data_IF_470188002086
#
_entry.id   IF_470188002086
#
_cell.length_a   1.000
_cell.length_b   1.000
_cell.length_c   1.000
_cell.angle_alpha   90.00
_cell.angle_beta   90.00
_cell.angle_gamma   90.00
#
_symmetry.space_group_name_H-M   'P 1'
#
loop_
_entity.id
_entity.type
_entity.pdbx_description
1 polymer ?
#
# COMPACT_ATOMS: atom_id res chain seq x y z
N UNK A 1 -10.06 18.47 5.53
CA UNK A 1 -9.27 18.53 4.62
C UNK A 1 -8.26 17.59 4.62
N UNK A 2 -7.88 17.27 3.42
CA UNK A 2 -6.51 15.95 3.28
C UNK A 2 -5.71 15.98 4.28
N UNK A 3 -5.20 17.29 4.31
CA UNK A 3 -3.82 17.61 5.04
C UNK A 3 -3.94 16.96 6.60
N UNK A 4 -5.16 17.35 6.93
CA UNK A 4 -5.92 16.72 8.39
C UNK A 4 -5.83 15.43 8.57
N UNK A 5 -5.97 14.44 7.39
CA UNK A 5 -6.29 13.00 7.25
C UNK A 5 -4.47 12.07 7.19
N UNK A 6 -3.67 13.25 6.89
CA UNK A 6 -2.35 12.55 6.81
C UNK A 6 -1.26 12.91 8.45
N UNK A 7 -2.33 13.61 9.19
CA UNK A 7 -0.94 14.42 9.94
C UNK A 7 -0.95 12.79 11.13
N UNK A 8 -1.32 11.81 10.88
CA UNK A 8 -1.13 10.85 11.86
C UNK A 8 -0.22 10.46 11.69
N UNK A 9 -0.32 10.18 10.47
CA UNK A 9 1.12 9.54 9.43
C UNK A 9 1.95 10.20 9.67
N UNK A 10 2.48 11.49 9.78
CA UNK A 10 3.10 12.61 9.91
C UNK A 10 4.14 12.10 11.26
N UNK A 11 3.02 12.33 12.32
CA UNK A 11 3.28 12.17 13.58
C UNK A 11 4.39 10.72 13.67
N UNK A 12 3.56 9.81 13.52
CA UNK A 12 4.33 8.21 13.38
C UNK A 12 5.99 8.17 12.97
N UNK A 13 6.13 8.94 11.78
CA UNK A 13 7.01 9.17 11.11
C UNK A 13 8.15 10.42 11.84
N UNK A 14 7.44 10.82 12.80
CA UNK A 14 8.49 11.87 13.67
C UNK A 14 9.17 11.24 14.72
N UNK A 15 8.18 9.86 15.19
CA UNK A 15 8.35 9.14 15.76
C UNK A 15 9.41 8.07 15.65
N UNK A 16 9.25 7.64 14.82
CA UNK A 16 9.95 6.54 13.98
C UNK A 16 11.47 6.86 13.78
N UNK A 17 11.61 8.06 13.05
CA UNK A 17 12.69 8.78 13.34
C UNK A 17 13.32 9.09 14.18
N UNK A 18 13.02 9.62 15.23
CA UNK A 18 13.70 9.51 16.38
C UNK A 18 13.93 8.81 17.07
N UNK A 19 13.38 7.17 17.10
CA UNK A 19 13.85 5.61 17.85
C UNK A 19 15.10 5.61 16.51
N UNK A 20 15.09 5.46 15.25
CA UNK A 20 16.23 5.55 14.30
C UNK A 20 17.26 6.70 14.34
N UNK A 21 17.46 7.46 14.96
CA UNK A 21 18.06 8.10 15.74
C UNK A 21 19.00 8.39 16.89
N UNK A 22 18.23 7.42 17.14
CA UNK A 22 18.79 6.94 18.39
C UNK A 22 19.96 5.07 18.65
N UNK A 23 18.71 4.53 17.51
CA UNK A 23 19.41 3.35 17.35
C UNK A 23 20.37 3.79 16.80
N UNK A 24 20.58 4.32 15.50
CA UNK A 24 21.62 4.58 14.91
C UNK A 24 22.89 5.36 15.40
N UNK A 25 23.18 5.49 16.60
CA UNK A 25 24.02 6.16 17.18
C UNK A 25 24.79 5.04 18.32
N UNK A 26 24.14 3.91 18.89
CA UNK A 26 24.25 2.71 18.97
C UNK A 26 24.63 1.95 18.06
N UNK A 27 23.87 1.46 16.85
CA UNK A 27 24.66 0.73 15.65
C UNK A 27 26.12 1.17 15.62
N UNK A 28 26.60 2.62 15.05
CA UNK A 28 27.82 3.08 15.19
C UNK A 28 28.68 2.20 16.38
N UNK A 29 28.29 2.12 17.18
CA UNK A 29 29.62 2.23 18.33
C UNK A 29 29.42 0.65 18.06
N UNK A 30 28.79 -0.46 18.38
CA UNK A 30 28.58 -1.31 17.67
C UNK A 30 29.48 -2.21 16.60
N UNK A 31 29.36 -1.64 15.89
CA UNK A 31 29.90 -1.69 14.26
C UNK A 31 31.14 -1.53 14.46
N UNK A 32 31.47 -0.32 15.28
CA UNK A 32 33.20 0.03 15.25
C UNK A 32 33.81 -1.18 16.24
N UNK A 33 32.75 -1.58 17.32
CA UNK A 33 33.41 -2.85 18.12
C UNK A 33 33.48 -4.12 16.99
N UNK A 34 32.10 -4.16 16.34
CA UNK A 34 32.85 -5.59 15.87
C UNK A 34 33.52 -5.57 14.72
N UNK A 35 34.01 -4.48 14.05
CA UNK A 35 35.20 -4.60 13.36
C UNK A 35 36.28 -4.35 13.94
N UNK A 36 36.65 -3.70 15.36
CA UNK A 36 37.64 -4.30 15.98
C UNK A 36 37.90 -5.38 16.22
N UNK A 37 37.19 -6.37 16.66
CA UNK A 37 36.86 -7.66 16.79
C UNK A 37 37.28 -8.82 15.65
N UNK A 38 36.72 -8.18 14.64
CA UNK A 38 37.41 -8.94 13.04
C UNK A 38 38.98 -8.43 12.92
N UNK A 39 39.14 -6.98 13.00
CA UNK A 39 40.74 -6.94 12.43
C UNK A 39 41.61 -8.05 13.69
N UNK A 40 41.21 -8.25 15.12
CA UNK A 40 42.05 -8.94 16.03
C UNK A 40 42.28 -10.32 15.84
N UNK A 41 40.56 -10.83 15.65
CA UNK A 41 40.88 -12.10 14.73
C UNK A 41 41.44 -12.46 13.87
N UNK A 42 41.68 -11.52 12.64
CA UNK A 42 42.32 -11.49 11.17
C UNK A 42 43.75 -11.35 11.67
N UNK A 43 44.05 -10.91 12.60
CA UNK A 43 45.43 -10.50 12.78
C UNK A 43 46.05 -11.66 13.42
N UNK A 44 45.21 -12.14 14.44
CA UNK A 44 45.46 -14.18 15.27
C UNK A 44 45.53 -14.67 14.30
N UNK A 45 44.47 -14.74 13.19
CA UNK A 45 44.72 -15.73 12.13
C UNK A 45 45.91 -15.71 11.14
N UNK A 46 45.85 -14.28 11.17
CA UNK A 46 48.01 -14.28 10.04
C UNK A 46 48.69 -14.97 11.04
N UNK A 47 49.07 -15.05 12.44
CA UNK A 47 50.15 -15.65 13.42
C UNK A 47 50.08 -16.73 13.86
N UNK A 48 48.30 -17.39 13.40
CA UNK A 48 48.42 -18.78 13.70
C UNK A 48 49.02 -19.67 12.08
N UNK A 49 48.46 -18.74 11.00
CA UNK A 49 49.27 -19.72 9.64
C UNK A 49 50.99 -18.96 9.62
N UNK A 50 51.13 -18.35 9.89
CA UNK A 50 53.10 -18.19 10.15
C UNK A 50 53.57 -18.79 10.80
N UNK A 51 52.40 -20.21 11.75
CA UNK A 51 53.19 -20.84 12.87
C UNK A 51 53.66 -19.72 14.06
N UNK A 52 53.18 -18.39 14.39
CA UNK A 52 53.93 -17.87 15.40
C UNK A 52 52.36 -17.51 16.45
N UNK A 53 51.79 -17.92 16.06
CA UNK A 53 50.36 -18.12 16.93
C UNK A 53 49.81 -18.95 17.43
N UNK A 54 49.42 -18.84 18.85
CA UNK A 54 48.98 -19.51 19.88
C UNK A 54 47.86 -20.61 19.79
N UNK A 55 46.57 -20.14 18.99
CA UNK A 55 45.62 -20.57 18.82
C UNK A 55 45.43 -21.26 17.33
N UNK A 56 44.57 -22.17 17.41
CA UNK A 56 44.37 -23.19 15.99
C UNK A 56 43.45 -22.19 14.99
N UNK A 57 44.12 -22.03 14.00
CA UNK A 57 43.32 -21.77 12.54
C UNK A 57 42.04 -21.99 12.58
N UNK A 58 41.29 -23.09 12.94
CA UNK A 58 40.31 -23.80 12.80
C UNK A 58 39.13 -23.03 14.00
N UNK A 59 39.69 -22.82 15.18
CA UNK A 59 38.87 -21.95 16.00
C UNK A 59 38.85 -20.23 15.71
N UNK A 60 39.65 -19.89 14.77
CA UNK A 60 40.09 -18.45 15.24
C UNK A 60 38.66 -18.56 13.71
N UNK A 61 38.53 -19.17 12.59
CA UNK A 61 37.44 -19.48 11.56
C UNK A 61 36.43 -19.38 12.42
N UNK A 62 35.85 -20.12 13.07
CA UNK A 62 34.61 -20.88 13.49
C UNK A 62 34.05 -19.07 14.44
N UNK A 63 34.90 -18.59 14.62
CA UNK A 63 35.13 -17.60 15.51
C UNK A 63 34.35 -16.14 14.64
N UNK A 64 35.40 -16.15 13.64
CA UNK A 64 35.18 -15.01 12.27
C UNK A 64 33.76 -15.28 12.08
N UNK A 65 33.53 -16.49 11.48
CA UNK A 65 31.98 -17.16 11.40
C UNK A 65 31.07 -16.90 12.21
N UNK A 66 30.82 -17.02 13.12
CA UNK A 66 30.03 -16.84 14.60
C UNK A 66 30.45 -15.29 14.78
N UNK A 67 31.03 -14.41 13.97
CA UNK A 67 30.87 -12.89 14.09
C UNK A 67 29.85 -12.31 13.77
N UNK A 68 28.69 -11.80 14.37
CA UNK A 68 27.24 -11.21 14.20
C UNK A 68 27.58 -9.54 13.85
N UNK A 69 27.58 -9.57 12.33
CA UNK A 69 27.36 -7.98 11.96
C UNK A 69 25.91 -7.36 12.75
N UNK A 70 26.33 -6.25 13.25
CA UNK A 70 25.30 -5.44 14.28
C UNK A 70 24.41 -5.25 13.15
N UNK A 71 22.71 -5.31 13.64
CA UNK A 71 21.83 -4.85 12.46
C UNK A 71 21.65 -3.59 12.50
N UNK A 72 21.61 -2.67 10.87
CA UNK A 72 21.65 -1.58 10.55
C UNK A 72 20.30 -1.43 10.85
N UNK A 73 19.81 -0.24 11.39
CA UNK A 73 18.72 0.28 12.02
C UNK A 73 17.96 0.20 10.60
N UNK A 74 16.70 0.30 10.82
CA UNK A 74 15.52 0.33 9.55
C UNK A 74 14.42 1.96 9.86
N UNK A 75 14.57 2.82 8.73
CA UNK A 75 13.93 3.43 9.15
C UNK A 75 12.12 3.28 8.55
N UNK A 76 11.66 3.45 9.44
CA UNK A 76 10.35 3.22 9.38
C UNK A 76 9.46 4.17 8.68
N UNK A 77 8.72 3.84 7.57
CA UNK A 77 7.97 5.18 6.85
C UNK A 77 6.68 4.44 6.57
N UNK A 78 5.98 5.86 6.12
CA UNK A 78 4.00 5.36 6.09
C UNK A 78 3.82 5.56 4.64
N UNK A 79 4.46 6.78 4.26
CA UNK A 79 4.48 7.33 3.10
C UNK A 79 5.61 7.72 2.66
N UNK A 80 5.33 8.10 1.07
CA UNK A 80 6.28 8.73 -0.04
C UNK A 80 5.44 9.77 -0.96
N UNK A 81 6.12 10.91 -1.10
CA UNK A 81 5.21 11.57 -2.16
C UNK A 81 6.39 11.77 -3.30
N UNK A 82 6.92 11.29 -3.82
CA UNK A 82 8.07 11.22 -5.00
C UNK A 82 9.26 10.10 -4.67
N UNK A 83 9.26 8.96 -5.45
CA UNK A 83 10.58 8.34 -5.47
C UNK A 83 10.52 7.64 -7.17
N UNK A 84 11.53 6.97 -7.37
CA UNK A 84 11.86 6.53 -8.45
C UNK A 84 11.33 4.76 -8.30
N UNK A 85 10.97 4.26 -9.07
CA UNK A 85 10.88 2.90 -8.87
C UNK A 85 11.94 2.00 -7.92
N UNK A 86 12.86 2.25 -8.21
CA UNK A 86 14.24 1.39 -7.99
C UNK A 86 14.27 2.64 -6.36
N UNK A 87 13.87 3.33 -5.57
CA UNK A 87 13.87 3.67 -4.73
C UNK A 87 13.04 3.72 -3.73
N UNK A 88 11.84 3.17 -4.96
CA UNK A 88 10.27 2.57 -4.10
C UNK A 88 10.51 0.99 -3.39
N UNK A 89 11.36 0.36 -4.40
CA UNK A 89 12.22 -0.96 -4.14
C UNK A 89 12.81 -0.96 -3.01
N UNK A 90 13.72 -0.71 -2.78
CA UNK A 90 14.71 -0.05 -1.64
C UNK A 90 13.61 0.04 -0.27
N UNK A 91 12.45 1.12 -0.36
CA UNK A 91 12.09 1.70 0.97
C UNK A 91 10.86 0.68 0.94
N UNK A 92 10.39 -0.29 0.29
CA UNK A 92 9.47 -1.40 0.41
C UNK A 92 10.00 -2.52 1.13
N UNK A 93 11.03 -3.00 0.91
CA UNK A 93 12.05 -3.63 1.55
C UNK A 93 12.32 -3.37 3.05
N UNK A 94 12.65 -1.89 3.20
CA UNK A 94 13.03 -1.20 4.96
C UNK A 94 11.48 -1.26 5.24
N UNK A 95 10.14 -1.36 4.48
CA UNK A 95 8.87 -1.23 5.29
C UNK A 95 8.33 -2.09 4.45
N UNK A 96 8.16 -3.48 5.03
CA UNK A 96 7.18 -4.26 4.50
C UNK A 96 6.28 -4.55 4.56
N UNK A 97 5.18 -3.79 5.49
CA UNK A 97 3.70 -2.92 5.44
C UNK A 97 3.42 -2.51 4.34
N UNK A 98 4.24 -2.17 3.69
CA UNK A 98 4.01 -1.18 2.73
C UNK A 98 3.55 0.49 3.02
N UNK A 99 3.63 0.89 1.55
CA UNK A 99 3.60 2.59 1.58
C UNK A 99 3.06 3.47 0.83
N UNK A 100 2.42 4.51 1.41
CA UNK A 100 0.86 4.78 0.87
C UNK A 100 2.28 6.23 -0.31
N UNK A 101 1.76 6.00 -1.30
CA UNK A 101 2.13 6.90 -2.26
C UNK A 101 1.06 7.94 -2.80
N UNK A 102 1.54 9.44 -1.58
CA UNK A 102 1.03 10.43 -1.52
C UNK A 102 0.84 11.27 -2.99
N UNK A 103 0.01 11.82 -4.01
CA UNK A 103 -0.01 12.87 -4.65
C UNK A 103 -1.08 13.97 -4.80
N UNK A 104 -0.76 15.35 -4.64
CA UNK A 104 -1.95 16.11 -4.55
C UNK A 104 -2.50 16.14 -5.99
N UNK A 105 -1.60 16.08 -6.89
CA UNK A 105 -1.94 16.00 -8.17
C UNK A 105 -1.58 15.37 -8.78
N UNK A 106 -2.58 13.66 -9.82
CA UNK A 106 -2.02 12.37 -10.00
C UNK A 106 -1.59 12.35 -11.38
N UNK A 107 -2.16 13.74 -11.98
CA UNK A 107 -1.44 14.06 -13.55
C UNK A 107 -0.22 13.88 -13.61
N UNK A 108 0.82 14.32 -12.68
CA UNK A 108 2.07 13.99 -12.71
C UNK A 108 3.07 12.68 -12.99
N UNK A 109 2.29 11.76 -11.66
CA UNK A 109 2.55 10.81 -11.90
C UNK A 109 1.87 9.84 -13.24
N UNK A 110 0.64 10.13 -13.57
CA UNK A 110 0.31 9.12 -14.54
C UNK A 110 1.41 9.88 -15.94
N UNK A 111 1.58 11.21 -16.39
CA UNK A 111 2.13 11.15 -16.96
C UNK A 111 3.56 10.64 -17.24
N UNK A 112 4.24 10.57 -16.14
CA UNK A 112 5.62 9.99 -16.21
C UNK A 112 5.50 8.65 -16.38
N UNK A 113 4.31 8.32 -16.21
CA UNK A 113 4.14 6.75 -16.77
C UNK A 113 4.12 6.68 -18.75
N UNK A 114 3.65 7.03 -19.06
CA UNK A 114 3.79 7.25 -20.53
C UNK A 114 5.46 8.00 -20.88
N UNK A 115 5.88 8.34 -20.47
CA UNK A 115 7.33 8.53 -21.02
C UNK A 115 8.04 7.65 -21.51
N UNK A 116 8.88 7.77 -23.27
CA UNK A 116 9.66 7.18 -23.67
C UNK A 116 10.62 6.23 -22.51
N UNK A 117 11.23 4.90 -22.65
CA UNK A 117 11.89 4.51 -21.22
C UNK A 117 11.41 4.24 -20.16
N UNK A 118 10.01 4.52 -19.96
CA UNK A 118 9.38 4.33 -18.83
C UNK A 118 8.39 2.77 -18.42
N UNK A 119 8.10 2.51 -19.41
CA UNK A 119 7.11 1.64 -19.85
C UNK A 119 7.52 0.20 -18.37
N UNK A 120 8.72 0.56 -17.75
CA UNK A 120 8.41 -1.13 -16.71
C UNK A 120 8.13 -0.01 -15.34
N UNK A 121 8.07 1.42 -15.56
CA UNK A 121 7.29 2.12 -14.07
C UNK A 121 5.71 1.69 -14.02
N UNK A 122 5.18 1.60 -15.71
CA UNK A 122 3.67 1.39 -15.27
C UNK A 122 3.62 -0.24 -15.04
N UNK A 123 4.23 -0.95 -15.38
CA UNK A 123 4.53 -2.31 -15.45
C UNK A 123 4.16 -2.39 -14.15
N UNK A 124 5.38 -2.00 -12.79
CA UNK A 124 5.54 -2.20 -11.40
C UNK A 124 4.25 -2.04 -10.65
N UNK A 125 4.06 -0.79 -10.65
CA UNK A 125 2.40 -0.49 -10.39
C UNK A 125 1.19 -1.02 -10.58
N UNK A 126 1.28 -1.83 -11.58
CA UNK A 126 0.45 -2.97 -12.06
C UNK A 126 0.86 -4.17 -11.41
N UNK A 127 1.81 -4.56 -10.80
CA UNK A 127 2.20 -6.09 -9.80
C UNK A 127 2.26 -5.31 -8.94
N UNK A 128 2.06 -4.42 -8.28
CA UNK A 128 1.76 -3.75 -6.69
C UNK A 128 0.67 -3.80 -6.27
N UNK A 129 -0.52 -4.26 -7.07
CA UNK A 129 -2.16 -4.10 -6.85
C UNK A 129 -2.52 -4.95 -5.88
N UNK A 130 -1.70 -6.21 -5.83
CA UNK A 130 -2.05 -7.53 -5.18
C UNK A 130 -1.43 -6.76 -3.25
N UNK A 131 -0.63 -5.90 -3.45
CA UNK A 131 0.33 -6.07 -2.46
C UNK A 131 1.19 -7.49 -1.88
N UNK A 132 1.03 -8.11 -2.55
CA UNK A 132 1.59 -9.70 -2.04
C UNK A 132 2.83 -10.07 -3.19
N UNK A 133 3.10 -9.57 -4.10
CA UNK A 133 3.64 -10.03 -4.85
C UNK A 133 5.14 -9.51 -4.79
N UNK A 134 6.36 -10.41 -5.18
CA UNK A 134 7.41 -10.09 -5.09
C UNK A 134 8.10 -9.51 -6.29
N UNK A 135 9.08 -8.83 -6.47
CA UNK A 135 9.80 -7.85 -7.44
C UNK A 135 11.06 -8.05 -7.42
N UNK A 136 12.18 -8.20 -8.81
CA UNK A 136 13.26 -8.20 -8.89
C UNK A 136 13.55 -7.50 -9.78
N UNK A 137 14.23 -6.29 -9.76
CA UNK A 137 14.90 -5.08 -9.92
C UNK A 137 16.17 -5.62 -10.70
N UNK A 138 16.97 -6.03 -12.11
CA UNK A 138 18.28 -6.23 -12.18
C UNK A 138 18.93 -4.56 -12.77
N UNK A 139 19.70 -3.96 -12.34
CA UNK A 139 20.19 -2.91 -13.22
C UNK A 139 21.58 -2.94 -13.15
N UNK A 140 22.09 -2.93 -14.34
CA UNK A 140 23.60 -2.41 -14.54
C UNK A 140 24.20 -1.12 -13.60
N UNK A 141 25.24 -1.52 -12.86
CA UNK A 141 25.88 -1.30 -12.09
C UNK A 141 25.20 -0.76 -10.46
N UNK A 142 24.08 -1.31 -9.83
CA UNK A 142 23.45 -1.26 -8.58
C UNK A 142 22.97 -2.63 -8.12
N UNK A 143 23.36 -3.25 -8.93
CA UNK A 143 23.45 -4.94 -8.53
C UNK A 143 21.40 -5.12 -8.54
N UNK A 144 21.55 -6.46 -8.38
CA UNK A 144 19.80 -6.48 -7.97
C UNK A 144 18.98 -6.57 -6.68
N UNK A 145 18.11 -5.84 -7.23
CA UNK A 145 16.96 -5.75 -6.25
C UNK A 145 15.92 -6.49 -5.85
N UNK A 146 15.86 -7.20 -4.78
CA UNK A 146 14.65 -8.20 -4.65
C UNK A 146 13.63 -7.47 -3.63
N UNK A 147 12.61 -7.44 -3.59
CA UNK A 147 11.35 -6.63 -3.19
C UNK A 147 10.07 -7.71 -2.55
N UNK A 148 10.62 -8.15 -1.94
CA UNK A 148 10.01 -9.38 -0.93
C UNK A 148 8.50 -9.09 -1.19
N UNK A 149 7.60 -7.94 -0.68
CA UNK A 149 6.14 -7.49 -0.88
C UNK A 149 6.18 -6.15 -1.78
N UNK A 150 5.56 -6.52 -2.74
CA UNK A 150 4.78 -5.21 -3.17
C UNK A 150 3.70 -4.10 -3.37
N UNK A 151 3.44 -4.45 -1.89
CA UNK A 151 2.59 -3.05 -1.32
C UNK A 151 2.81 -1.78 -1.32
N UNK A 152 1.64 -1.36 -2.20
CA UNK A 152 2.06 0.50 -3.02
C UNK A 152 0.10 0.82 -3.07
N UNK A 153 -0.23 1.49 -1.52
CA UNK A 153 -1.44 2.42 -2.11
C UNK A 153 -0.90 3.86 -2.52
N UNK A 154 -2.14 4.12 -3.67
CA UNK A 154 -2.01 5.19 -4.50
C UNK A 154 -3.12 6.03 -4.15
N UNK A 155 -2.89 7.61 -3.23
CA UNK A 155 -3.53 8.18 -2.95
C UNK A 155 -3.30 9.77 -3.71
N UNK A 156 -4.65 10.17 -4.39
CA UNK A 156 -4.35 11.81 -5.14
C UNK A 156 -5.46 11.96 -5.67
N UNK A 157 -5.36 13.60 -6.00
CA UNK A 157 -6.34 14.30 -6.79
C UNK A 157 -6.45 14.15 -8.32
N UNK A 158 -7.48 14.50 -9.20
CA UNK A 158 -7.18 14.36 -10.44
C UNK A 158 -8.41 15.59 -10.97
N UNK A 159 -8.08 16.44 -12.24
CA UNK A 159 -9.30 17.34 -12.75
C UNK A 159 -10.49 16.49 -13.32
N UNK A 160 -11.22 16.30 -13.49
CA UNK A 160 -12.14 15.76 -14.30
C UNK A 160 -11.73 16.05 -16.02
N UNK A 161 -11.16 16.80 -16.64
CA UNK A 161 -11.02 17.43 -18.04
C UNK A 161 -9.26 16.83 -17.70
N UNK A 162 -8.55 16.82 -17.40
CA UNK A 162 -6.88 15.57 -16.76
C UNK A 162 -7.59 13.99 -17.19
N UNK A 163 -8.54 13.82 -16.47
CA UNK A 163 -9.15 12.20 -16.00
C UNK A 163 -9.49 11.91 -17.75
N UNK A 164 -10.35 12.60 -18.00
CA UNK A 164 -10.85 12.23 -19.73
C UNK A 164 -9.65 11.84 -21.01
N UNK A 165 -8.55 12.48 -20.49
CA UNK A 165 -7.33 11.95 -21.66
C UNK A 165 -6.62 11.03 -21.59
N UNK A 166 -7.13 10.37 -20.13
CA UNK A 166 -6.46 8.89 -19.75
C UNK A 166 -7.74 8.03 -20.12
N UNK A 167 -8.77 7.74 -19.69
CA UNK A 167 -10.14 7.43 -20.26
C UNK A 167 -10.24 7.08 -21.52
N UNK A 168 -10.23 8.29 -22.34
CA UNK A 168 -10.53 7.97 -24.03
C UNK A 168 -9.14 6.94 -24.20
N UNK A 169 -7.87 7.08 -24.39
CA UNK A 169 -7.53 5.98 -24.46
C UNK A 169 -7.50 4.33 -23.76
N UNK A 170 -8.06 4.44 -23.06
CA UNK A 170 -8.32 3.28 -22.57
C UNK A 170 -9.50 2.52 -22.91
N UNK A 171 -9.99 3.62 -23.45
CA UNK A 171 -11.36 2.32 -24.57
C UNK A 171 -11.32 1.56 -25.71
N UNK A 172 -10.22 2.23 -25.91
CA UNK A 172 -9.37 1.99 -27.71
C UNK A 172 -8.84 0.41 -27.36
N UNK A 173 -9.08 -0.10 -26.53
CA UNK A 173 -8.27 -1.71 -26.37
C UNK A 173 -6.97 -1.56 -26.57
N UNK A 174 -6.42 -1.41 -27.03
CA UNK A 174 -4.59 -1.65 -26.69
C UNK A 174 -4.04 -1.09 -25.60
N UNK A 175 -4.74 0.01 -25.27
CA UNK A 175 -4.06 0.57 -24.02
C UNK A 175 -5.00 0.92 -22.66
N UNK A 176 -5.99 -0.56 -22.69
CA UNK A 176 -6.75 -0.94 -21.65
C UNK A 176 -5.76 -1.64 -21.17
N UNK A 177 -5.00 -1.67 -20.14
CA UNK A 177 -4.05 -2.58 -19.31
C UNK A 177 -4.72 -2.66 -18.26
N UNK A 178 -5.77 -2.00 -17.54
CA UNK A 178 -6.74 -2.03 -16.33
C UNK A 178 -5.82 -1.39 -15.07
N UNK A 179 -5.16 -0.14 -15.53
CA UNK A 179 -4.40 0.78 -14.39
C UNK A 179 -5.50 1.40 -13.81
N UNK A 180 -6.46 2.21 -14.74
CA UNK A 180 -7.73 3.04 -13.98
C UNK A 180 -8.70 2.36 -13.45
N UNK A 181 -8.64 0.77 -13.91
CA UNK A 181 -9.79 -0.17 -13.00
C UNK A 181 -8.98 -0.25 -11.78
N UNK A 182 -7.93 -0.26 -11.28
CA UNK A 182 -7.34 -0.55 -10.14
C UNK A 182 -7.43 0.68 -8.99
N UNK A 183 -7.61 2.35 -9.59
CA UNK A 183 -7.72 2.82 -8.60
C UNK A 183 -9.41 2.64 -8.59
N UNK A 184 -9.78 2.17 -7.37
CA UNK A 184 -11.00 1.64 -7.56
C UNK A 184 -11.88 2.66 -6.28
N UNK A 185 -10.93 3.42 -5.55
CA UNK A 185 -11.55 4.21 -4.54
C UNK A 185 -12.09 5.68 -5.47
N UNK A 186 -12.80 5.73 -6.96
CA UNK A 186 -13.12 6.54 -7.57
C UNK A 186 -14.25 7.31 -6.49
N UNK A 187 -13.75 8.75 -6.45
CA UNK A 187 -15.34 9.88 -6.00
C UNK A 187 -15.11 10.82 -6.79
N UNK A 188 -16.17 11.36 -7.29
CA UNK A 188 -16.37 12.36 -7.83
C UNK A 188 -17.65 13.44 -7.21
N UNK A 189 -17.06 14.19 -6.73
CA UNK A 189 -18.03 15.06 -5.75
C UNK A 189 -19.05 15.71 -6.52
N UNK A 190 -20.72 16.07 -6.19
CA UNK A 190 -21.09 16.74 -6.32
C UNK A 190 -20.81 18.43 -6.38
N UNK A 191 -21.79 18.95 -7.11
CA UNK A 191 -21.71 20.36 -7.40
C UNK A 191 -21.90 20.74 -6.43
N UNK A 192 -21.64 21.86 -5.77
CA UNK A 192 -22.18 22.91 -4.02
C UNK A 192 -22.78 23.95 -5.33
N UNK A 193 -24.47 23.45 -5.01
CA UNK A 193 -25.16 24.17 -5.77
C UNK A 193 -25.50 25.62 -4.83
N UNK A 194 -25.30 25.41 -3.54
CA UNK A 194 -25.77 26.44 -2.47
C UNK A 194 -24.49 26.68 -1.34
N UNK A 195 -23.36 27.45 -1.90
CA UNK A 195 -22.89 27.23 -0.88
C UNK A 195 -23.05 28.64 0.48
N UNK A 196 -22.45 27.86 1.39
CA UNK A 196 -22.85 28.55 2.47
C UNK A 196 -21.22 28.51 3.41
N UNK A 197 -21.02 29.50 4.09
CA UNK A 197 -19.59 29.90 5.00
C UNK A 197 -20.30 29.13 5.84
N UNK A 198 -19.16 28.06 6.38
CA UNK A 198 -19.47 27.34 7.67
C UNK A 198 -18.16 27.67 8.28
N UNK A 199 -17.90 28.30 9.24
CA UNK A 199 -17.45 28.42 9.97
C UNK A 199 -17.60 27.85 11.56
N UNK A 200 -16.98 26.57 11.67
CA UNK A 200 -17.28 25.75 12.81
C UNK A 200 -15.85 25.57 13.50
N UNK A 201 -15.70 25.16 14.58
CA UNK A 201 -14.69 24.89 15.21
C UNK A 201 -14.12 23.52 15.64
N UNK A 202 -13.19 23.32 14.84
CA UNK A 202 -13.01 21.12 14.81
C UNK A 202 -13.07 20.74 15.83
N UNK A 203 -13.90 19.44 16.05
CA UNK A 203 -13.62 18.84 16.97
C UNK A 203 -12.68 18.48 17.47
N UNK A 204 -11.98 18.60 18.82
CA UNK A 204 -10.58 18.10 18.75
C UNK A 204 -11.05 16.83 19.41
N UNK A 205 -11.82 16.34 20.33
CA UNK A 205 -12.03 14.85 20.78
C UNK A 205 -12.06 14.10 19.60
N UNK A 206 -13.02 14.40 18.33
CA UNK A 206 -13.18 13.35 17.83
C UNK A 206 -11.65 13.13 16.90
N UNK A 207 -11.08 14.13 16.50
CA UNK A 207 -9.85 14.15 15.89
C UNK A 207 -8.79 13.42 16.51
N UNK A 208 -8.51 13.74 17.54
CA UNK A 208 -7.70 13.13 18.64
C UNK A 208 -7.87 11.48 18.90
N UNK A 209 -9.18 11.29 18.53
CA UNK A 209 -9.61 9.36 19.01
C UNK A 209 -9.01 9.27 17.44
N UNK A 210 -9.29 9.89 16.04
CA UNK A 210 -8.98 9.30 14.76
C UNK A 210 -7.93 8.91 15.02
N UNK A 211 -6.94 10.19 15.14
CA UNK A 211 -4.91 9.88 15.44
C UNK A 211 -4.65 8.71 16.56
N UNK A 212 -5.67 8.33 17.88
CA UNK A 212 -5.17 7.24 18.56
C UNK A 212 -5.41 5.66 17.80
N UNK A 213 -6.53 5.56 16.58
CA UNK A 213 -6.76 5.00 16.39
C UNK A 213 -5.78 4.53 15.10
N UNK A 214 -5.53 5.18 14.34
CA UNK A 214 -4.37 5.22 13.87
C UNK A 214 -3.01 4.82 13.79
N UNK A 215 -2.93 5.76 15.60
CA UNK A 215 -1.50 4.98 15.62
C UNK A 215 -1.82 3.03 16.36
N UNK A 216 -2.59 3.26 16.61
CA UNK A 216 -2.86 1.74 17.87
C UNK A 216 -2.88 0.79 16.18
N UNK A 217 -3.38 0.81 14.97
CA UNK A 217 -3.01 -0.21 13.89
C UNK A 217 -2.00 -0.01 13.40
N UNK A 218 -1.03 1.06 13.84
CA UNK A 218 0.12 0.83 12.77
C UNK A 218 1.03 0.10 13.72
N UNK A 219 0.54 0.10 15.02
CA UNK A 219 1.41 -0.96 15.97
C UNK A 219 0.43 -2.48 16.09
N UNK A 220 -0.14 -2.61 15.80
CA UNK A 220 -1.51 -3.30 16.00
C UNK A 220 -0.76 -4.52 16.01
N UNK A 221 -0.71 -5.83 16.57
CA UNK A 221 -0.47 -7.37 16.82
C UNK A 221 -1.86 -8.05 16.40
N UNK A 222 -2.26 -8.35 14.93
CA UNK A 222 -3.44 -8.60 14.13
C UNK A 222 -3.95 -9.96 15.15
N UNK A 223 -2.58 -11.19 15.05
CA UNK A 223 -2.62 -12.80 15.84
C UNK A 223 -3.73 -12.13 17.32
N UNK A 224 -3.11 -11.08 18.50
CA UNK A 224 -3.97 -10.85 19.60
C UNK A 224 -5.33 -10.82 19.41
N UNK A 225 -5.90 -10.16 18.01
CA UNK A 225 -6.86 -9.64 18.15
C UNK A 225 -8.01 -10.81 16.99
N UNK A 226 -7.49 -12.15 16.89
CA UNK A 226 -7.99 -13.10 16.12
C UNK A 226 -7.43 -13.45 15.02
N UNK A 227 -6.27 -12.94 14.20
CA UNK A 227 -6.07 -13.33 12.98
C UNK A 227 -5.20 -14.65 13.17
N UNK A 228 -5.60 -16.04 12.29
CA UNK A 228 -4.94 -16.60 12.34
C UNK A 228 -3.53 -16.75 11.64
N UNK A 229 -2.39 -17.50 11.90
CA UNK A 229 -1.28 -18.02 11.20
C UNK A 229 -1.50 -18.90 10.81
N UNK A 230 -1.37 -19.57 9.58
CA UNK A 230 -1.10 -20.83 9.03
C UNK A 230 0.10 -21.11 8.38
N UNK A 231 0.52 -22.50 8.77
CA UNK A 231 2.37 -22.77 7.81
C UNK A 231 1.77 -22.98 6.77
N UNK A 232 2.98 -22.00 5.57
CA UNK A 232 2.56 -21.87 4.43
C UNK A 232 1.79 -20.77 3.82
N UNK A 233 0.73 -19.99 4.91
CA UNK A 233 0.36 -18.99 4.21
C UNK A 233 1.46 -17.52 4.78
N UNK A 234 1.74 -16.45 4.24
CA UNK A 234 2.52 -15.77 4.18
C UNK A 234 2.25 -14.54 4.96
N UNK A 235 0.74 -14.47 5.30
CA UNK A 235 0.14 -13.08 6.17
C UNK A 235 -0.83 -13.91 6.73
N UNK A 236 -1.08 -13.39 7.97
CA UNK A 236 -2.19 -14.03 9.00
C UNK A 236 -3.15 -13.40 8.21
N UNK A 237 -4.56 -13.89 8.49
CA UNK A 237 -5.85 -13.63 8.05
C UNK A 237 -7.09 -13.82 9.11
N UNK A 238 -7.98 -13.24 8.69
CA UNK A 238 -9.31 -13.38 9.61
C UNK A 238 -10.43 -13.61 8.36
N UNK A 239 -11.32 -14.53 9.15
CA UNK A 239 -12.17 -14.84 8.49
C UNK A 239 -13.58 -13.99 8.63
N UNK A 240 -14.57 -13.84 7.64
CA UNK A 240 -16.13 -13.70 7.99
C UNK A 240 -16.87 -14.00 9.77
N UNK A 241 -17.57 -13.55 10.06
CA UNK A 241 -18.72 -14.15 10.45
C UNK A 241 -19.66 -15.04 10.22
N UNK A 242 -20.47 -15.79 10.63
CA UNK A 242 -21.19 -16.45 9.87
C UNK A 242 -22.37 -15.82 9.03
N UNK A 243 -22.41 -14.60 9.68
CA UNK A 243 -23.46 -14.01 9.46
C UNK A 243 -22.73 -13.11 8.53
N UNK A 244 -21.85 -12.24 8.40
CA UNK A 244 -21.38 -11.84 7.63
C UNK A 244 -20.80 -12.51 6.06
N UNK A 245 -20.28 -13.55 6.08
CA UNK A 245 -19.91 -14.60 5.04
C UNK A 245 -21.40 -14.46 4.37
N UNK A 246 -22.47 -14.65 5.46
CA UNK A 246 -23.78 -14.65 4.47
C UNK A 246 -23.95 -13.99 3.60
N UNK A 247 -23.87 -12.63 4.10
CA UNK A 247 -24.02 -11.06 3.45
C UNK A 247 -22.96 -11.10 2.28
N UNK A 248 -21.75 -11.58 2.62
CA UNK A 248 -20.66 -11.59 1.65
C UNK A 248 -21.44 -12.23 0.40
N UNK A 249 -21.54 -13.66 0.47
CA UNK A 249 -22.08 -14.47 -0.59
C UNK A 249 -23.28 -14.16 -1.80
N UNK A 250 -24.20 -13.45 -0.03
CA UNK A 250 -25.72 -12.89 -1.07
C UNK A 250 -24.74 -11.78 -2.18
N UNK A 251 -24.18 -10.12 -1.65
CA UNK A 251 -23.47 -9.62 -1.90
C UNK A 251 -22.64 -9.93 -3.43
N UNK A 252 -21.87 -10.91 -3.42
CA UNK A 252 -21.38 -11.27 -4.37
C UNK A 252 -22.10 -11.92 -5.43
N UNK A 253 -23.33 -12.97 -5.51
CA UNK A 253 -24.21 -13.08 -6.04
C UNK A 253 -24.85 -12.08 -7.00
N UNK A 254 -24.97 -11.17 -5.97
CA UNK A 254 -25.58 -10.05 -7.04
C UNK A 254 -25.10 -9.13 -7.90
N UNK A 255 -23.69 -8.99 -7.41
CA UNK A 255 -22.27 -8.34 -8.01
C UNK A 255 -22.26 -9.45 -9.56
N UNK A 256 -22.05 -10.79 -9.31
CA UNK A 256 -21.60 -11.60 -10.44
C UNK A 256 -22.92 -11.78 -11.77
N UNK A 257 -24.14 -11.45 -11.10
CA UNK A 257 -25.25 -11.75 -11.88
C UNK A 257 -26.11 -10.82 -12.37
N UNK A 258 -26.22 -9.64 -11.14
CA UNK A 258 -26.92 -8.72 -11.92
C UNK A 258 -26.22 -7.25 -11.99
N UNK A 259 -25.02 -7.22 -12.08
CA UNK A 259 -24.10 -6.20 -12.25
C UNK A 259 -23.16 -6.59 -13.25
N UNK A 260 -22.19 -7.20 -13.09
CA UNK A 260 -21.36 -7.60 -14.19
C UNK A 260 -21.79 -8.87 -15.38
N UNK A 261 -23.16 -9.05 -15.45
CA UNK A 261 -23.52 -9.70 -16.86
C UNK A 261 -24.57 -8.67 -17.38
N UNK A 262 -24.35 -7.33 -16.85
CA UNK A 262 -25.63 -6.27 -17.57
C UNK A 262 -24.49 -5.60 -18.87
N UNK A 263 -25.28 -5.18 -20.02
CA UNK A 263 -24.83 -4.85 -21.08
C UNK A 263 -24.00 -3.51 -20.97
N UNK A 264 -23.33 -3.34 -20.07
CA UNK A 264 -22.43 -2.13 -20.00
C UNK A 264 -21.35 -2.14 -20.80
N UNK A 265 -20.33 -0.43 -20.77
CA UNK A 265 -19.33 -0.58 -20.76
C UNK A 265 -18.39 -1.58 -20.31
N UNK A 266 -17.62 -1.95 -20.97
CA UNK A 266 -16.36 -3.00 -20.83
C UNK A 266 -15.66 -2.44 -19.64
N UNK A 267 -15.11 -1.47 -19.84
CA UNK A 267 -14.50 -0.59 -18.34
C UNK A 267 -15.10 -0.61 -17.52
N UNK A 268 -16.48 -0.31 -17.38
CA UNK A 268 -17.00 -0.20 -16.03
C UNK A 268 -17.05 -2.12 -15.87
N UNK A 269 -17.58 -2.62 -16.41
CA UNK A 269 -17.51 -4.31 -16.14
C UNK A 269 -15.76 -4.69 -15.56
N UNK A 270 -14.80 -4.40 -16.24
CA UNK A 270 -13.37 -5.03 -15.67
C UNK A 270 -13.85 -3.87 -14.36
N UNK A 271 -13.99 -2.65 -14.41
CA UNK A 271 -13.75 -2.12 -13.04
C UNK A 271 -14.37 -2.98 -11.65
N UNK A 272 -16.08 -3.04 -12.06
CA UNK A 272 -17.01 -4.19 -11.25
C UNK A 272 -15.74 -5.42 -10.85
N UNK A 273 -15.61 -5.53 -11.97
CA UNK A 273 -14.81 -7.42 -11.71
C UNK A 273 -13.71 -7.13 -10.39
N UNK A 274 -13.12 -5.81 -10.34
CA UNK A 274 -12.19 -5.46 -9.01
C UNK A 274 -12.82 -5.63 -7.54
N UNK A 275 -14.55 -5.39 -7.74
CA UNK A 275 -15.17 -5.18 -6.45
C UNK A 275 -14.83 -6.51 -5.39
N UNK A 276 -14.57 -7.69 -6.27
CA UNK A 276 -14.60 -8.99 -5.73
C UNK A 276 -13.53 -9.03 -4.27
N UNK A 277 -12.59 -8.11 -4.54
CA UNK A 277 -11.21 -8.14 -3.37
C UNK A 277 -11.31 -6.71 -2.87
N UNK A 278 -12.06 -5.76 -3.24
CA UNK A 278 -12.76 -4.44 -3.16
C UNK A 278 -13.65 -4.42 -1.32
N UNK A 279 -14.58 -5.06 -1.84
CA UNK A 279 -15.83 -5.36 -0.67
C UNK A 279 -15.06 -6.01 0.55
N UNK A 280 -14.49 -7.03 0.72
CA UNK A 280 -13.87 -7.82 1.54
C UNK A 280 -12.55 -7.12 2.30
N UNK A 281 -11.89 -6.36 1.33
CA UNK A 281 -10.88 -5.52 2.26
C UNK A 281 -11.06 -4.45 2.39
N UNK A 282 -12.63 -3.61 2.03
CA UNK A 282 -13.13 -2.59 3.01
C UNK A 282 -14.09 -2.97 4.54
N UNK A 283 -14.13 -4.31 4.30
CA UNK A 283 -15.16 -5.05 5.64
C UNK A 283 -13.69 -5.05 7.01
N UNK A 284 -12.68 -5.91 5.94
CA UNK A 284 -11.80 -6.24 7.00
C UNK A 284 -10.93 -4.71 7.74
N UNK A 285 -10.91 -3.57 6.95
CA UNK A 285 -10.19 -2.26 7.43
C UNK A 285 -11.19 -2.08 8.24
N UNK A 286 -12.53 -1.65 7.69
CA UNK A 286 -13.42 -1.36 9.28
C UNK A 286 -13.73 -1.75 10.10
N UNK A 287 -13.36 -3.80 10.37
CA UNK A 287 -13.84 -4.27 11.81
C UNK A 287 -12.17 -3.50 12.52
N UNK A 288 -10.94 -3.66 11.95
CA UNK A 288 -9.98 -3.44 12.59
C UNK A 288 -9.88 -2.31 13.30
N UNK A 289 -10.64 -1.00 12.31
CA UNK A 289 -10.98 0.30 12.44
C UNK A 289 -11.27 -0.15 14.05
N UNK A 290 -13.27 -0.20 13.83
CA UNK A 290 -13.59 -0.54 15.13
C UNK A 290 -13.05 -1.51 16.23
N UNK A 291 -12.12 -2.60 16.10
CA UNK A 291 -11.29 -3.17 16.84
C UNK A 291 -9.78 -2.11 17.47
N UNK A 292 -9.61 -1.16 17.24
CA UNK A 292 -8.38 -0.20 17.38
C UNK A 292 -9.32 1.06 18.07
N UNK A 293 -10.71 1.06 17.72
CA UNK A 293 -11.35 1.98 18.60
C UNK A 293 -11.80 1.35 19.80
N UNK A 294 -11.85 -0.12 20.52
CA UNK A 294 -12.02 -1.04 21.23
C UNK A 294 -13.03 -1.35 21.18
N UNK A 295 -13.50 -2.15 19.99
CA UNK A 295 -14.15 -3.07 20.17
C UNK A 295 -13.30 -4.75 20.19
N UNK A 296 -13.89 -5.84 20.36
CA UNK A 296 -13.76 -6.84 20.45
C UNK A 296 -13.16 -7.62 19.33
N UNK A 297 -12.09 -7.73 19.16
CA UNK A 297 -11.32 -8.92 18.28
C UNK A 297 -11.61 -10.18 17.84
N UNK A 298 -11.69 -11.29 16.97
CA UNK A 298 -12.28 -12.26 16.43
C UNK A 298 -12.52 -12.14 14.63
N UNK A 299 -13.57 -12.61 14.09
CA UNK A 299 -14.29 -12.58 12.73
C UNK A 299 -14.80 -11.35 12.44
N UNK A 300 -14.48 -10.81 11.08
CA UNK A 300 -14.90 -10.15 10.57
C UNK A 300 -16.37 -9.48 11.00
N UNK A 301 -16.99 -8.42 11.36
CA UNK A 301 -17.74 -8.70 11.90
C UNK A 301 -18.94 -8.63 10.64
N UNK A 302 -20.67 -8.86 10.97
CA UNK A 302 -21.73 -8.20 10.43
C UNK A 302 -22.04 -6.92 9.99
N UNK A 303 -21.69 -6.04 11.13
CA UNK A 303 -21.75 -4.29 10.65
C UNK A 303 -20.43 -3.85 10.05
N UNK A 304 -19.08 -4.52 10.14
CA UNK A 304 -17.88 -3.90 9.18
C UNK A 304 -18.28 -4.38 7.82
N UNK A 305 -19.07 -5.51 7.39
CA UNK A 305 -19.21 -6.48 6.01
C UNK A 305 -20.75 -5.55 5.06
N UNK A 306 -21.51 -4.91 6.25
CA UNK A 306 -22.44 -4.11 5.91
C UNK A 306 -21.76 -2.92 5.26
N UNK A 307 -21.30 -1.82 6.27
CA UNK A 307 -20.71 -1.04 6.03
C UNK A 307 -19.50 -0.88 4.65
N UNK A 308 -18.90 -1.92 4.29
CA UNK A 308 -18.66 -2.27 2.90
C UNK A 308 -19.57 -2.57 1.88
N UNK A 309 -20.02 -3.19 1.83
CA UNK A 309 -21.26 -3.32 0.77
C UNK A 309 -22.28 -1.67 0.51
N UNK A 310 -22.02 -1.20 1.82
CA UNK A 310 -23.07 0.30 1.07
C UNK A 310 -21.64 1.22 0.68
N UNK A 311 -20.68 1.01 0.82
CA UNK A 311 -19.73 1.71 0.25
C UNK A 311 -19.25 1.32 -0.66
N UNK A 312 -19.25 -0.22 -0.92
CA UNK A 312 -19.18 -0.48 -2.73
C UNK A 312 -20.02 0.35 -3.58
N UNK A 313 -21.70 0.35 -2.65
CA UNK A 313 -22.84 1.01 -4.01
C UNK A 313 -22.69 2.29 -3.67
N UNK A 314 -22.01 3.50 -2.73
CA UNK A 314 -21.50 4.38 -3.08
C UNK A 314 -20.56 4.95 -4.34
N UNK A 315 -19.51 4.51 -4.69
CA UNK A 315 -18.48 4.29 -4.96
C UNK A 315 -19.06 3.37 -6.20
N UNK A 316 -19.74 2.69 -6.50
CA UNK A 316 -20.37 2.33 -8.08
C UNK A 316 -21.10 3.54 -8.56
N UNK A 317 -21.87 4.63 -7.69
CA UNK A 317 -22.54 5.66 -8.31
C UNK A 317 -21.14 6.58 -8.49
N UNK A 318 -20.52 6.47 -8.01
CA UNK A 318 -19.09 7.80 -8.83
C UNK A 318 -18.09 7.36 -9.75
N UNK A 319 -18.42 5.61 -9.83
CA UNK A 319 -17.89 4.86 -10.85
C UNK A 319 -18.75 5.59 -12.12
N UNK A 320 -19.80 5.46 -12.27
CA UNK A 320 -20.63 5.70 -13.36
C UNK A 320 -20.39 6.87 -13.93
N UNK A 321 -20.62 8.18 -12.85
CA UNK A 321 -20.31 9.50 -13.36
C UNK A 321 -18.78 9.73 -13.82
N UNK A 322 -17.72 9.27 -13.43
CA UNK A 322 -16.44 8.97 -13.83
C UNK A 322 -16.13 8.18 -15.70
N UNK A 323 -17.12 7.18 -15.67
CA UNK A 323 -16.64 6.45 -16.76
C UNK A 323 -18.12 7.40 -18.12
N UNK A 324 -19.22 8.21 -17.54
CA UNK A 324 -19.52 8.70 -18.17
C UNK A 324 -19.19 9.81 -18.71
N UNK A 325 -17.81 10.78 -18.29
CA UNK A 325 -17.50 11.52 -18.88
C UNK A 325 -16.68 11.01 -20.54
N UNK A 326 -17.05 9.98 -20.92
CA UNK A 326 -16.06 9.24 -22.27
C UNK A 326 -17.21 9.01 -22.63
N UNK A 327 -18.05 8.16 -21.90
CA UNK A 327 -19.71 7.63 -22.30
C UNK A 327 -19.90 8.56 -23.53
N UNK A 328 -20.34 10.04 -22.91
CA UNK A 328 -21.55 10.94 -23.56
C UNK A 328 -20.50 11.41 -24.68
N UNK A 329 -19.20 11.33 -24.86
CA UNK A 329 -18.35 12.04 -25.92
C UNK A 329 -18.54 10.74 -27.30
N UNK A 330 -18.89 9.64 -27.16
CA UNK A 330 -19.03 8.98 -28.72
C UNK A 330 -20.41 9.19 -28.81
N UNK A 331 -22.13 9.19 -28.15
CA UNK A 331 -23.08 9.40 -28.10
C UNK A 331 -23.09 10.74 -28.81
N UNK A 332 -22.68 11.77 -28.68
CA UNK A 332 -22.18 13.44 -29.39
C UNK A 332 -21.86 13.31 -30.47
N UNK A 333 -20.93 12.02 -30.40
CA UNK A 333 -20.01 12.39 -31.90
C UNK A 333 -21.03 11.23 -32.83
N UNK A 334 -21.50 10.38 -32.27
CA UNK A 334 -22.26 9.71 -33.24
C UNK A 334 -23.99 10.32 -33.41
N UNK A 335 -24.54 11.47 -33.04
CA UNK A 335 -25.45 12.14 -33.18
C UNK A 335 -24.86 13.20 -34.21
N UNK A 336 -23.54 13.53 -34.16
CA UNK A 336 -22.95 14.57 -35.32
C UNK A 336 -22.92 14.29 -36.53
N UNK A 337 -22.30 12.39 -36.77
CA UNK A 337 -22.33 11.66 -37.78
C UNK A 337 -23.41 11.24 -38.17
N UNK A 338 -24.49 11.41 -37.17
CA UNK A 338 -26.25 11.29 -38.00
C UNK A 338 -27.18 11.86 -39.08
#
# INVERSE_FOLDING_TARGET
SLREALKPLARLEIEAKESFDAEGKQYEVDLIEAQARKDSLKTEMKKAASGTGKRSIEKIKDELLDLEEPNKPLMVRYKTNDATIEKLSELLNENPNGLLLFRDELVGLLASWEKPGRESDRAFFLESWNGDNSHTSDRIGRGTIFTENLCVSIFGGIQPGKLTSYLIPSMNGLENDGLIQRLQLLVFPDEIKNWELVDQVPDRNARERAYQIIERLAHMDFTKYGATEEDGERFPYLHFSDEAQTLFNEWLTDLEIEKLRVDDYSMILEHFGKYRSLMPSLALISHLIDVADGASGGPVSLQAAEKAAAFCDYLESHVRRVYGLVANIDQQAAAILA
#
